data_IF_353425464110
#
_entry.id   IF_353425464110
#
_cell.length_a   1.000
_cell.length_b   1.000
_cell.length_c   1.000
_cell.angle_alpha   90.00
_cell.angle_beta   90.00
_cell.angle_gamma   90.00
#
_symmetry.space_group_name_H-M   'P 1'
#
loop_
_entity.id
_entity.type
_entity.pdbx_description
1 polymer ?
#
# COMPACT_ATOMS: atom_id res chain seq x y z
N UNK A 1 0.66 -19.82 22.00
CA UNK A 1 1.15 -19.50 20.78
C UNK A 1 0.04 -18.38 19.86
N UNK A 2 -0.90 -18.92 19.25
CA UNK A 2 -1.50 -18.24 18.43
C UNK A 2 -2.42 -16.33 19.02
N UNK A 3 -2.44 -16.48 20.75
CA UNK A 3 -2.87 -15.40 21.73
C UNK A 3 -1.29 -14.81 22.00
N UNK A 4 -0.35 -15.26 22.57
CA UNK A 4 1.09 -14.63 22.20
C UNK A 4 0.82 -13.54 20.95
N UNK A 5 0.98 -14.22 19.83
CA UNK A 5 1.25 -13.28 18.81
C UNK A 5 0.08 -12.13 18.93
N UNK A 6 -0.76 -12.34 18.98
CA UNK A 6 -2.00 -10.69 19.56
C UNK A 6 -1.51 -10.10 20.44
N UNK A 7 -1.45 -10.54 21.86
CA UNK A 7 -0.62 -10.31 22.32
C UNK A 7 0.68 -9.18 22.06
N UNK A 8 1.69 -9.57 21.32
CA UNK A 8 2.89 -8.89 21.21
C UNK A 8 2.52 -7.61 19.85
N UNK A 9 1.33 -8.38 18.80
CA UNK A 9 0.76 -7.30 18.16
C UNK A 9 0.15 -6.21 19.07
N UNK A 10 -0.59 -6.28 19.80
CA UNK A 10 -1.04 -5.16 20.51
C UNK A 10 -0.03 -4.41 21.09
N UNK A 11 0.61 -4.86 21.90
CA UNK A 11 1.49 -4.05 22.22
C UNK A 11 2.46 -3.30 21.87
N UNK A 12 2.92 -4.01 19.92
CA UNK A 12 3.85 -3.35 19.43
C UNK A 12 2.96 -2.15 18.29
N UNK A 13 2.05 -2.32 18.45
CA UNK A 13 0.85 -1.64 17.98
C UNK A 13 1.16 -0.07 18.95
N UNK A 14 0.56 -0.59 20.69
CA UNK A 14 0.49 0.77 21.27
C UNK A 14 1.64 1.38 21.67
N UNK A 15 2.82 0.73 21.21
CA UNK A 15 3.92 1.28 21.34
C UNK A 15 4.64 1.98 20.32
N UNK A 16 4.74 2.01 19.01
CA UNK A 16 4.34 1.98 17.55
C UNK A 16 3.71 3.69 17.62
N UNK A 17 2.20 3.58 18.33
CA UNK A 17 1.26 4.72 18.38
C UNK A 17 1.54 5.76 18.93
N UNK A 18 2.16 5.32 20.39
CA UNK A 18 2.47 6.47 20.96
C UNK A 18 3.75 7.02 21.05
N UNK A 19 4.48 6.66 20.01
CA UNK A 19 5.34 7.21 19.76
C UNK A 19 5.05 8.80 18.92
N UNK A 20 3.45 8.41 18.21
CA UNK A 20 3.33 9.80 17.78
C UNK A 20 3.29 11.50 18.38
N UNK A 21 3.27 12.57 17.99
CA UNK A 21 3.29 13.52 18.54
C UNK A 21 2.19 14.31 17.98
N UNK A 22 1.49 15.48 18.40
CA UNK A 22 0.35 15.99 17.87
C UNK A 22 1.42 16.58 16.66
N UNK A 23 2.16 17.31 16.72
CA UNK A 23 2.82 18.17 15.71
C UNK A 23 3.07 17.62 14.39
N UNK A 24 3.17 16.06 14.09
CA UNK A 24 3.19 15.57 13.21
C UNK A 24 1.59 15.02 12.73
N UNK A 25 0.44 15.26 13.45
CA UNK A 25 -0.69 14.65 12.81
C UNK A 25 -1.10 15.32 11.24
N UNK A 26 -0.92 16.00 11.06
CA UNK A 26 -1.78 16.83 10.09
C UNK A 26 -0.72 16.22 8.51
N UNK A 27 0.61 15.96 8.71
CA UNK A 27 1.69 15.03 7.91
C UNK A 27 1.03 13.85 7.47
N UNK A 28 0.94 12.93 8.28
CA UNK A 28 0.88 12.03 8.66
C UNK A 28 -0.89 11.39 8.01
N UNK A 29 -2.09 12.69 8.69
CA UNK A 29 -3.28 12.52 8.10
C UNK A 29 -3.04 12.98 6.93
N UNK A 30 -2.43 13.33 6.07
CA UNK A 30 -2.29 13.71 4.94
C UNK A 30 -1.74 12.70 4.09
N UNK A 31 -0.51 12.25 4.29
CA UNK A 31 -0.09 10.68 4.24
C UNK A 31 -1.08 9.81 3.54
N UNK A 32 -1.76 9.49 4.30
CA UNK A 32 -2.96 9.02 4.81
C UNK A 32 -3.89 9.28 3.33
N UNK A 33 -3.99 10.15 2.73
CA UNK A 33 -5.00 10.74 2.18
C UNK A 33 -4.74 9.75 0.52
N UNK A 34 -5.98 9.56 0.04
CA UNK A 34 -6.07 9.05 -1.46
C UNK A 34 -5.41 9.56 -2.27
N UNK A 35 -5.80 11.46 -2.13
CA UNK A 35 -5.63 12.14 -3.09
C UNK A 35 -3.84 12.80 -3.09
N UNK A 36 -3.43 12.15 -2.01
CA UNK A 36 -1.82 12.83 -2.01
C UNK A 36 -1.52 11.12 -2.57
N UNK A 37 -1.74 10.27 -2.48
CA UNK A 37 -1.46 9.02 -3.37
C UNK A 37 -1.40 8.87 -4.88
N UNK A 38 -2.73 9.26 -5.14
CA UNK A 38 -2.83 10.02 -6.58
C UNK A 38 -2.09 10.50 -7.23
N UNK A 39 -1.61 11.56 -6.70
CA UNK A 39 -0.55 12.81 -7.20
C UNK A 39 0.92 11.79 -7.17
N UNK A 40 1.10 11.02 -6.23
CA UNK A 40 2.62 10.64 -6.55
C UNK A 40 2.63 9.28 -7.82
N UNK A 41 1.28 8.46 -7.92
CA UNK A 41 0.92 7.59 -8.83
C UNK A 41 1.12 8.27 -10.75
N UNK A 42 0.56 9.78 -10.39
CA UNK A 42 0.34 10.53 -11.16
C UNK A 42 1.84 11.06 -12.02
N UNK A 43 2.49 11.42 -11.10
CA UNK A 43 3.44 11.69 -11.16
C UNK A 43 4.85 10.94 -11.36
N UNK A 44 4.76 9.21 -11.35
CA UNK A 44 5.55 7.97 -12.05
C UNK A 44 4.92 7.52 -13.02
N UNK A 45 4.14 7.55 -13.22
CA UNK A 45 2.88 7.76 -15.21
C UNK A 45 3.79 8.83 -15.49
N UNK A 46 3.75 9.80 -15.28
CA UNK A 46 4.20 11.41 -16.31
C UNK A 46 6.03 10.51 -15.80
N UNK A 47 6.74 9.99 -15.14
CA UNK A 47 7.91 9.65 -15.28
C UNK A 47 8.29 8.76 -16.28
N UNK A 48 7.26 7.53 -16.35
CA UNK A 48 7.39 6.83 -17.26
C UNK A 48 7.59 7.32 -18.86
N UNK A 49 6.49 8.73 -18.98
CA UNK A 49 6.62 9.04 -20.52
C UNK A 49 7.88 9.22 -20.59
N UNK A 50 8.54 10.63 -19.80
CA UNK A 50 9.57 10.96 -19.73
C UNK A 50 11.00 10.56 -20.04
N UNK A 51 11.04 8.89 -19.37
CA UNK A 51 12.33 8.15 -19.46
C UNK A 51 12.49 7.18 -20.65
N UNK A 52 10.98 6.48 -20.93
CA UNK A 52 10.79 6.00 -21.95
C UNK A 52 11.75 6.54 -23.52
N UNK A 53 12.37 5.54 -24.08
CA UNK A 53 12.69 6.16 -25.42
C UNK A 53 12.94 4.97 -26.19
N UNK A 54 12.08 5.06 -27.41
CA UNK A 54 10.93 5.67 -27.70
C UNK A 54 10.33 5.88 -27.34
N UNK A 55 9.42 7.32 -27.52
CA UNK A 55 8.45 7.40 -26.71
C UNK A 55 7.08 6.60 -26.94
N UNK A 56 6.31 6.16 -26.11
CA UNK A 56 5.30 5.19 -26.31
C UNK A 56 4.45 5.66 -26.66
N UNK A 57 3.67 4.55 -27.34
CA UNK A 57 3.12 4.66 -28.10
C UNK A 57 1.40 4.76 -27.29
N UNK A 58 0.19 5.85 -27.56
CA UNK A 58 -0.55 5.76 -27.07
C UNK A 58 -1.30 4.83 -26.34
N UNK A 59 -1.47 3.83 -27.08
CA UNK A 59 -1.82 2.30 -26.34
C UNK A 59 -1.15 1.61 -25.40
N UNK A 60 0.18 1.95 -25.43
CA UNK A 60 0.74 1.67 -24.19
C UNK A 60 0.48 2.36 -22.62
N UNK A 61 -0.03 3.77 -23.02
CA UNK A 61 -0.27 4.44 -21.96
C UNK A 61 -1.61 3.76 -21.42
N UNK A 62 -2.96 3.19 -22.06
CA UNK A 62 -3.94 3.09 -21.63
C UNK A 62 -3.80 1.34 -21.30
N UNK A 63 -2.62 0.93 -21.86
CA UNK A 63 -2.54 -0.62 -21.44
C UNK A 63 -2.05 -0.41 -19.91
N UNK A 64 -0.94 0.77 -19.50
CA UNK A 64 -0.42 1.00 -18.38
C UNK A 64 -1.64 1.42 -17.00
N UNK A 65 -2.24 2.53 -17.76
CA UNK A 65 -3.27 2.87 -16.76
C UNK A 65 -4.46 1.37 -16.30
N UNK A 66 -4.54 0.60 -17.46
CA UNK A 66 -5.24 -0.10 -17.25
C UNK A 66 -4.77 -1.89 -16.56
N UNK A 67 -3.59 -1.84 -16.62
CA UNK A 67 -3.04 -2.79 -15.72
C UNK A 67 -2.81 -1.91 -14.03
N UNK A 68 -2.76 -0.94 -13.74
CA UNK A 68 -2.66 0.12 -12.23
C UNK A 68 -3.70 -0.19 -11.66
N UNK A 69 -5.16 -0.13 -12.79
CA UNK A 69 -6.40 0.09 -12.22
C UNK A 69 -6.87 -1.87 -11.84
N UNK A 70 -6.40 -2.56 -12.63
CA UNK A 70 -6.84 -4.01 -12.08
C UNK A 70 -5.95 -4.47 -10.67
N UNK A 71 -5.16 -4.14 -11.05
CA UNK A 71 -3.80 -4.15 -9.98
C UNK A 71 -4.59 -3.83 -8.27
N UNK A 72 -4.45 -2.32 -8.74
CA UNK A 72 -5.46 -1.89 -7.34
C UNK A 72 -7.04 -2.66 -6.74
N UNK A 73 -7.61 -2.72 -8.14
CA UNK A 73 -8.93 -3.49 -7.69
C UNK A 73 -8.55 -5.00 -7.13
N UNK A 74 -7.34 -5.54 -7.54
CA UNK A 74 -7.34 -6.95 -7.03
C UNK A 74 -6.76 -6.70 -5.32
N UNK A 75 -6.15 -5.98 -5.37
CA UNK A 75 -5.32 -5.20 -4.12
C UNK A 75 -6.23 -4.82 -3.04
N UNK A 76 -7.21 -4.28 -3.22
CA UNK A 76 -8.62 -3.87 -2.48
C UNK A 76 -9.54 -4.57 -2.54
N UNK A 77 -9.79 -5.24 -3.61
CA UNK A 77 -11.22 -6.63 -2.91
C UNK A 77 -11.00 -8.02 -3.05
N UNK A 78 -9.00 -7.52 -2.59
CA UNK A 78 -8.65 -9.24 -1.92
C UNK A 78 -8.77 -8.78 -0.26
N UNK A 79 -8.37 -7.44 -0.17
CA UNK A 79 -8.29 -6.75 1.08
C UNK A 79 -10.11 -6.98 1.79
N UNK A 80 -10.47 -6.29 0.85
CA UNK A 80 -12.28 -6.39 1.46
C UNK A 80 -12.67 -8.29 1.71
N UNK A 81 -12.41 -8.91 0.71
CA UNK A 81 -13.03 -10.36 1.14
C UNK A 81 -11.85 -10.94 2.37
N UNK A 82 -10.54 -10.40 2.96
CA UNK A 82 -10.14 -10.88 4.19
C UNK A 82 -11.06 -10.16 5.18
N UNK A 83 -11.20 -8.63 5.27
CA UNK A 83 -12.00 -8.13 6.58
C UNK A 83 -12.95 -9.12 6.53
N UNK A 84 -14.08 -9.27 5.80
CA UNK A 84 -15.31 -9.90 5.51
C UNK A 84 -15.57 -11.54 5.91
N UNK A 85 -13.76 -12.33 6.13
CA UNK A 85 -13.75 -13.63 6.30
C UNK A 85 -13.33 -13.39 7.88
N UNK A 86 -11.99 -12.62 8.10
CA UNK A 86 -11.59 -13.12 9.27
C UNK A 86 -11.95 -12.18 10.49
N UNK A 87 -13.10 -11.00 9.99
CA UNK A 87 -13.84 -10.09 11.12
C UNK A 87 -13.01 -9.16 12.20
N UNK A 88 -11.43 -9.21 11.84
CA UNK A 88 -10.77 -9.07 13.19
C UNK A 88 -10.76 -7.80 13.35
N UNK A 89 -11.36 -6.88 14.88
CA UNK A 89 -11.64 -5.47 14.51
C UNK A 89 -10.41 -4.88 14.79
N UNK A 90 -10.97 -3.36 14.02
CA UNK A 90 -9.52 -2.40 14.24
C UNK A 90 -9.34 -1.79 15.66
N UNK A 91 -7.93 -1.45 15.81
CA UNK A 91 -7.84 -1.20 17.54
C UNK A 91 -8.74 -0.10 17.95
N UNK A 92 -9.09 0.69 17.40
CA UNK A 92 -10.21 1.69 17.68
C UNK A 92 -11.68 1.45 18.20
N UNK A 93 -11.83 -0.02 17.69
CA UNK A 93 -13.28 -1.00 18.07
C UNK A 93 -12.57 -2.41 19.06
N UNK A 94 -11.78 -2.50 19.17
CA UNK A 94 -11.11 -3.95 20.24
C UNK A 94 -11.15 -2.92 21.80
N UNK A 95 -12.21 -3.61 22.63
CA UNK A 95 -11.78 -3.26 23.81
C UNK A 95 -10.74 -3.14 24.63
N UNK A 96 -9.71 -4.17 24.14
CA UNK A 96 -8.48 -4.53 24.89
C UNK A 96 -7.14 -3.28 24.50
N UNK A 97 -7.35 -2.46 23.78
CA UNK A 97 -6.71 -1.65 23.22
C UNK A 97 -6.80 -0.06 22.66
N UNK A 98 -8.27 -0.15 22.79
CA UNK A 98 -8.75 1.40 22.04
C UNK A 98 -8.49 2.63 23.07
N UNK A 99 -8.47 2.27 24.66
CA UNK A 99 -8.00 3.43 25.56
C UNK A 99 -6.55 3.56 25.47
N UNK A 100 -5.62 2.90 25.13
CA UNK A 100 -4.44 2.28 25.39
C UNK A 100 -3.64 3.50 23.83
N UNK A 101 -4.55 3.64 22.71
CA UNK A 101 -3.69 4.25 21.76
C UNK A 101 -4.49 5.64 21.28
N UNK A 102 -3.71 6.01 20.86
CA UNK A 102 -3.88 7.72 19.58
C UNK A 102 -5.14 7.55 18.72
N UNK A 103 -5.96 7.86 18.90
CA UNK A 103 -7.03 7.61 17.44
C UNK A 103 -6.53 9.30 16.45
N UNK A 104 -6.01 9.54 15.86
CA UNK A 104 -5.32 10.79 15.02
C UNK A 104 -6.33 11.25 14.38
N UNK A 105 -7.85 10.19 13.60
CA UNK A 105 -8.97 10.45 13.11
C UNK A 105 -10.02 10.90 13.50
N UNK A 106 -11.27 11.46 13.40
CA UNK A 106 -12.13 11.91 14.09
C UNK A 106 -12.94 10.01 13.71
N UNK A 107 -12.93 9.46 12.53
CA UNK A 107 -13.38 8.00 12.69
C UNK A 107 -12.01 7.34 12.46
N UNK A 108 -12.54 5.77 12.68
CA UNK A 108 -11.65 5.02 12.40
C UNK A 108 -12.00 4.01 10.73
N UNK A 109 -13.17 4.66 10.53
CA UNK A 109 -13.36 3.68 8.94
C UNK A 109 -14.35 2.43 9.36
N UNK A 110 -13.88 1.77 8.76
CA UNK A 110 -15.23 0.34 8.73
C UNK A 110 -14.87 -0.33 10.13
N UNK A 111 -15.38 -1.07 10.45
CA UNK A 111 -14.83 -1.73 11.72
C UNK A 111 -13.60 -3.19 11.52
N UNK A 112 -13.89 -3.83 10.64
CA UNK A 112 -13.06 -4.72 10.72
C UNK A 112 -11.45 -4.41 9.71
N UNK A 113 -10.21 -4.67 10.04
CA UNK A 113 -9.21 -4.51 9.72
C UNK A 113 -8.24 -5.08 9.08
N UNK A 114 -8.30 -6.33 9.20
CA UNK A 114 -7.38 -7.58 8.57
C UNK A 114 -7.96 -7.73 7.03
N UNK A 115 -6.62 -7.63 5.79
CA UNK A 115 -5.48 -6.78 5.97
C UNK A 115 -5.90 -5.47 5.51
N UNK A 116 -4.26 -4.90 5.75
CA UNK A 116 -4.67 -3.26 5.50
C UNK A 116 -4.48 -2.68 3.57
N UNK A 117 -5.87 -2.30 3.22
CA UNK A 117 -6.12 -1.91 1.18
C UNK A 117 -4.66 -1.00 1.32
N UNK A 118 -4.37 -0.14 1.85
CA UNK A 118 -3.16 1.01 1.82
C UNK A 118 -1.85 0.10 1.75
N UNK A 119 -1.87 -0.73 2.61
CA UNK A 119 -0.41 -1.46 3.01
C UNK A 119 -0.16 -2.18 1.42
N UNK A 120 -1.40 -2.97 1.16
CA UNK A 120 -1.58 -3.58 -0.11
C UNK A 120 -1.38 -2.63 -1.47
N UNK A 121 -2.20 -1.52 -1.41
CA UNK A 121 -1.88 -1.32 -2.29
C UNK A 121 -0.96 -0.46 -2.81
N UNK A 122 -0.26 0.38 -1.61
CA UNK A 122 0.63 1.01 -1.73
C UNK A 122 2.36 0.35 -1.90
N UNK A 123 2.53 -1.04 -1.19
CA UNK A 123 3.57 -1.86 -2.06
C UNK A 123 2.94 -2.51 -3.37
N UNK A 124 2.05 -3.22 -3.63
CA UNK A 124 1.96 -3.16 -4.99
C UNK A 124 2.22 -2.55 -6.11
N UNK A 125 2.26 -0.62 -5.88
CA UNK A 125 2.20 0.08 -6.90
C UNK A 125 4.36 0.07 -7.02
N UNK A 126 4.48 0.38 -5.25
CA UNK A 126 5.93 0.24 -5.33
C UNK A 126 6.58 -0.54 -6.26
N UNK A 127 6.51 -1.70 -5.88
CA UNK A 127 7.19 -2.97 -6.67
C UNK A 127 7.05 -2.83 -7.70
N UNK A 128 6.04 -2.82 -8.49
CA UNK A 128 5.49 -2.82 -10.37
C UNK A 128 6.20 -1.66 -10.11
N UNK A 129 6.38 -0.45 -10.25
CA UNK A 129 7.05 0.95 -11.11
C UNK A 129 8.40 0.82 -9.95
N UNK A 130 8.97 0.17 -9.35
CA UNK A 130 10.25 0.06 -8.75
C UNK A 130 11.19 -0.86 -9.69
N UNK A 131 10.51 -2.19 -10.51
CA UNK A 131 10.61 -3.21 -11.09
C UNK A 131 10.72 -2.56 -12.87
N UNK A 132 9.45 -1.77 -12.68
CA UNK A 132 9.17 -0.87 -14.40
C UNK A 132 10.52 0.19 -14.30
N UNK A 133 11.22 0.63 -13.41
CA UNK A 133 12.01 1.81 -13.79
C UNK A 133 13.72 1.55 -13.40
N UNK A 134 13.75 0.09 -12.92
CA UNK A 134 14.79 -0.04 -12.51
C UNK A 134 16.47 -0.56 -13.39
N UNK A 135 16.21 -0.39 -14.42
CA UNK A 135 17.22 -0.49 -15.53
C UNK A 135 17.50 0.57 -15.95
N UNK A 136 16.53 2.27 -15.50
CA UNK A 136 16.68 3.66 -15.86
C UNK A 136 17.52 4.57 -14.38
N UNK A 137 16.98 4.38 -13.12
CA UNK A 137 16.91 4.79 -12.10
C UNK A 137 17.21 4.01 -11.30
N UNK A 138 18.77 4.33 -10.54
CA UNK A 138 19.65 4.04 -9.87
C UNK A 138 18.31 3.61 -8.64
N UNK A 139 18.15 2.70 -7.41
CA UNK A 139 17.81 2.72 -6.22
C UNK A 139 16.06 3.06 -6.19
N UNK A 140 15.93 2.97 -7.38
CA UNK A 140 14.07 3.60 -7.67
C UNK A 140 13.36 2.45 -6.60
N UNK A 141 13.76 1.06 -6.95
CA UNK A 141 12.67 0.47 -6.29
C UNK A 141 12.86 0.33 -4.44
N UNK A 142 14.37 1.03 -3.96
CA UNK A 142 14.80 1.29 -2.62
C UNK A 142 13.68 2.42 -1.87
N UNK A 143 13.27 3.64 -3.31
CA UNK A 143 12.41 4.97 -3.29
C UNK A 143 11.36 4.46 -3.00
N UNK A 144 10.37 3.51 -3.91
CA UNK A 144 9.37 3.44 -3.77
C UNK A 144 8.71 2.59 -2.91
N UNK A 145 9.97 1.51 -2.43
CA UNK A 145 9.80 0.73 -1.24
C UNK A 145 9.51 1.76 0.22
N UNK A 146 10.42 2.89 0.71
CA UNK A 146 10.40 3.29 1.80
C UNK A 146 9.16 4.22 1.96
N UNK A 147 8.32 4.95 0.47
CA UNK A 147 7.77 5.30 0.48
C UNK A 147 5.92 4.77 0.92
N UNK A 148 6.17 3.64 0.19
CA UNK A 148 5.11 2.42 0.72
C UNK A 148 5.32 2.64 2.25
N UNK A 149 6.07 2.20 2.92
CA UNK A 149 6.72 1.67 4.31
C UNK A 149 6.17 3.43 5.17
N UNK A 150 6.10 4.75 4.72
CA UNK A 150 5.51 5.76 5.27
C UNK A 150 3.93 5.72 5.08
N UNK A 151 3.39 5.24 3.65
CA UNK A 151 2.17 5.27 3.68
C UNK A 151 1.30 4.26 4.97
N UNK A 152 2.12 3.16 4.87
CA UNK A 152 1.75 1.91 5.78
C UNK A 152 2.02 1.85 7.09
N UNK A 153 2.76 2.79 7.66
CA UNK A 153 3.48 2.95 8.93
C UNK A 153 2.30 4.54 9.20
N UNK A 154 1.67 5.02 8.52
CA UNK A 154 0.75 6.29 8.76
C UNK A 154 0.04 5.46 9.31
N UNK A 155 -0.88 3.93 9.21
CA UNK A 155 -1.96 3.32 9.41
C UNK A 155 -1.83 3.34 10.68
N UNK A 156 -0.59 2.49 11.47
CA UNK A 156 -0.30 2.51 12.81
C UNK A 156 0.06 3.92 13.89
N UNK A 157 0.56 4.63 13.01
CA UNK A 157 0.63 6.33 13.73
C UNK A 157 -1.22 6.98 13.72
N UNK A 158 -2.19 6.66 13.06
CA UNK A 158 -3.14 7.25 12.81
C UNK A 158 -4.46 6.12 14.32
N UNK A 159 -3.79 4.76 14.55
CA UNK A 159 -4.15 4.34 15.19
C UNK A 159 -5.87 3.06 14.71
N UNK A 160 -5.46 2.75 13.58
CA UNK A 160 -6.72 2.45 12.54
C UNK A 160 -6.23 0.91 11.96
N UNK A 161 -5.20 0.42 12.03
CA UNK A 161 -4.56 -0.67 11.82
C UNK A 161 -3.52 -1.30 12.79
N UNK A 162 -3.38 -2.85 13.07
CA UNK A 162 -2.32 -3.70 13.79
C UNK A 162 -0.84 -3.56 12.78
N UNK A 163 0.10 -3.80 13.62
CA UNK A 163 0.98 -4.07 12.75
C UNK A 163 0.93 -5.14 12.16
N UNK A 164 0.35 -6.24 11.83
CA UNK A 164 0.16 -7.76 11.88
C UNK A 164 -1.23 -7.55 10.48
N UNK A 165 -1.45 -6.53 10.09
CA UNK A 165 -2.83 -6.27 9.32
C UNK A 165 -2.08 -5.23 8.27
N UNK A 166 -1.04 -4.79 8.54
CA UNK A 166 0.28 -3.58 7.79
C UNK A 166 1.22 -4.79 7.49
N UNK A 167 1.51 -5.98 8.06
CA UNK A 167 2.68 -7.04 7.31
C UNK A 167 2.03 -8.12 6.56
N UNK A 168 0.94 -8.17 6.33
CA UNK A 168 -0.29 -9.43 5.60
C UNK A 168 -0.42 -8.42 4.41
N UNK A 169 -0.79 -6.98 4.38
CA UNK A 169 -1.04 -6.29 3.37
C UNK A 169 -0.06 -6.04 2.41
N UNK A 170 1.17 -5.68 3.13
CA UNK A 170 2.65 -5.92 2.60
C UNK A 170 3.65 -7.09 1.29
N UNK A 171 2.86 -8.45 2.28
CA UNK A 171 3.20 -9.87 1.40
C UNK A 171 2.02 -9.65 0.20
N UNK A 172 1.17 -9.45 0.59
CA UNK A 172 -0.70 -9.59 -0.69
C UNK A 172 -0.40 -8.53 -1.71
N UNK A 173 0.47 -7.36 -1.63
CA UNK A 173 1.13 -6.09 -2.07
C UNK A 173 2.19 -6.44 -3.05
N UNK A 174 3.19 -7.40 -2.58
CA UNK A 174 4.23 -7.02 -3.08
C UNK A 174 3.81 -8.24 -3.74
N UNK A 175 3.44 -9.42 -3.85
CA UNK A 175 3.01 -10.25 -4.65
C UNK A 175 2.20 -10.32 -5.45
N UNK A 176 1.22 -9.22 -5.41
CA UNK A 176 0.33 -8.81 -6.58
C UNK A 176 1.17 -8.00 -7.55
N UNK A 177 1.97 -7.16 -6.87
CA UNK A 177 2.38 -6.19 -7.94
C UNK A 177 3.83 -7.04 -8.84
N UNK A 178 4.57 -7.81 -8.23
CA UNK A 178 5.25 -8.81 -9.07
C UNK A 178 4.57 -9.32 -9.92
N UNK A 179 3.74 -9.89 -9.34
CA UNK A 179 2.88 -11.22 -10.55
C UNK A 179 2.54 -10.44 -11.74
N UNK A 180 1.98 -8.99 -11.35
CA UNK A 180 1.48 -8.21 -12.56
C UNK A 180 2.43 -8.00 -13.46
N UNK A 181 3.90 -7.49 -13.25
CA UNK A 181 4.66 -6.94 -13.41
C UNK A 181 5.52 -8.18 -14.07
N UNK A 182 5.76 -9.02 -14.24
CA UNK A 182 6.27 -10.12 -14.19
C UNK A 182 5.25 -11.20 -15.77
N UNK A 183 4.02 -11.35 -15.49
CA UNK A 183 3.63 -12.22 -16.02
C UNK A 183 2.10 -11.88 -17.14
N UNK A 184 1.93 -10.63 -16.31
CA UNK A 184 0.73 -9.09 -17.30
C UNK A 184 2.10 -8.63 -18.28
N UNK A 185 2.79 -7.24 -17.66
CA UNK A 185 2.98 -6.00 -18.29
C UNK A 185 4.36 -6.91 -19.05
N UNK A 186 5.21 -7.63 -18.76
CA UNK A 186 6.13 -7.92 -19.83
C UNK A 186 5.51 -9.21 -21.13
N UNK A 187 5.04 -9.88 -20.52
CA UNK A 187 4.25 -10.71 -21.91
C UNK A 187 3.67 -9.38 -22.90
N UNK A 188 2.92 -9.08 -22.47
CA UNK A 188 2.78 -7.25 -23.23
C UNK A 188 3.63 -7.02 -24.23
N UNK A 189 4.87 -6.78 -23.85
CA UNK A 189 5.71 -5.91 -24.08
C UNK A 189 6.10 -6.90 -25.33
N UNK A 190 6.65 -8.04 -24.88
CA UNK A 190 6.82 -9.00 -26.00
C UNK A 190 5.75 -9.30 -27.33
N UNK A 191 4.54 -9.50 -26.71
CA UNK A 191 3.67 -9.42 -27.97
C UNK A 191 3.74 -8.29 -28.75
N UNK A 192 3.92 -6.67 -28.24
CA UNK A 192 3.40 -5.74 -29.32
C UNK A 192 5.11 -5.21 -29.47
N UNK A 193 6.19 -5.62 -29.54
CA UNK A 193 7.53 -5.64 -30.02
C UNK A 193 7.49 -6.61 -30.86
N UNK A 194 6.75 -7.74 -31.11
CA UNK A 194 6.94 -8.73 -32.30
C UNK A 194 5.82 -8.16 -33.34
N UNK A 195 4.91 -7.35 -33.34
CA UNK A 195 4.00 -6.84 -34.30
C UNK A 195 5.02 -5.18 -34.91
#
# INVERSE_FOLDING_TARGET
MIEEILKLDSKLLIFLNNLGVPRFDTFWVSLSKIEANILMYLFLICLFFYIQKPRPKFSNILYLIFIITIMITITDQGANLFKDSFQRLRPCYDEAVKDSIRLVKDNCGGKYGFFSAHASNSFSLAIFFGLLFRNRIRYIILITLVYASFISYSRIYLGVHFPIDIIFGILFGLFTGFSIYKFVYLKFLKFFNKA
#
